data_IF_582692551236
#
_entry.id   IF_582692551236
#
_cell.length_a   1.000
_cell.length_b   1.000
_cell.length_c   1.000
_cell.angle_alpha   90.00
_cell.angle_beta   90.00
_cell.angle_gamma   90.00
#
_symmetry.space_group_name_H-M   'P 1'
#
loop_
_entity.id
_entity.type
_entity.pdbx_description
1 polymer ?
#
# COMPACT_ATOMS: atom_id res chain seq x y z
N UNK A 1 -3.09 17.67 -6.87
CA UNK A 1 -2.82 17.68 -5.44
C UNK A 1 -1.67 16.73 -4.49
N UNK A 2 -2.41 15.82 -4.22
CA UNK A 2 -1.76 14.70 -3.62
C UNK A 2 -0.48 13.77 -4.74
N UNK A 3 -0.66 13.73 -5.48
CA UNK A 3 0.40 13.49 -6.25
C UNK A 3 2.10 14.29 -6.62
N UNK A 4 1.36 15.40 -6.93
CA UNK A 4 2.55 16.60 -7.25
C UNK A 4 3.34 16.76 -5.53
N UNK A 5 2.65 16.88 -4.30
CA UNK A 5 3.46 16.28 -3.25
C UNK A 5 4.22 15.08 -2.87
N UNK A 6 3.54 14.17 -3.34
CA UNK A 6 4.13 12.72 -3.20
C UNK A 6 5.58 12.69 -4.35
N UNK A 7 5.80 13.79 -5.17
CA UNK A 7 6.69 13.77 -6.60
C UNK A 7 7.45 14.35 -5.37
N UNK A 8 6.92 15.58 -5.07
CA UNK A 8 7.85 16.44 -4.53
C UNK A 8 8.73 16.12 -3.21
N UNK A 9 7.79 15.49 -2.23
CA UNK A 9 8.62 14.45 -1.36
C UNK A 9 10.02 13.39 -1.77
N UNK A 10 9.37 12.82 -3.01
CA UNK A 10 10.58 12.01 -3.28
C UNK A 10 11.52 12.56 -3.63
N UNK A 11 11.38 13.97 -4.73
CA UNK A 11 12.56 14.69 -4.85
C UNK A 11 13.29 15.65 -3.97
N UNK A 12 12.83 15.87 -2.61
CA UNK A 12 13.37 16.29 -1.58
C UNK A 12 14.02 15.22 -0.51
N UNK A 13 13.32 14.04 -0.56
CA UNK A 13 14.07 13.19 0.33
C UNK A 13 14.53 12.09 0.11
N UNK A 14 14.94 12.33 -1.68
CA UNK A 14 15.97 11.31 -2.33
C UNK A 14 17.44 11.39 -1.88
N UNK A 15 17.87 12.39 -1.74
CA UNK A 15 19.05 12.70 -1.35
C UNK A 15 19.61 11.31 0.29
N UNK A 16 18.67 11.58 0.82
CA UNK A 16 18.21 10.44 2.29
C UNK A 16 18.13 9.34 1.73
N UNK A 17 17.02 9.09 1.09
CA UNK A 17 17.09 7.47 0.52
C UNK A 17 18.34 6.74 -0.34
N UNK A 18 19.20 7.98 -0.77
CA UNK A 18 20.19 8.06 -1.87
C UNK A 18 21.19 7.15 -0.62
N UNK A 19 21.30 8.53 0.40
CA UNK A 19 22.95 8.27 1.52
C UNK A 19 22.69 7.31 3.19
N UNK A 20 21.39 6.55 3.03
CA UNK A 20 21.08 5.93 3.98
C UNK A 20 20.11 4.82 3.55
N UNK A 21 20.40 3.96 2.83
CA UNK A 21 19.40 3.11 2.12
C UNK A 21 19.28 2.27 3.43
N UNK A 22 20.43 1.62 3.86
CA UNK A 22 19.62 0.41 4.86
C UNK A 22 18.80 1.13 5.92
N UNK A 23 18.64 2.02 6.52
CA UNK A 23 17.66 2.61 7.07
C UNK A 23 16.29 2.49 6.71
N UNK A 24 16.08 3.17 5.16
CA UNK A 24 15.09 3.20 4.50
C UNK A 24 14.28 1.66 4.29
N UNK A 25 15.86 1.01 4.49
CA UNK A 25 15.25 -0.42 3.82
C UNK A 25 15.05 -0.91 4.94
N UNK A 26 15.00 -1.03 6.28
CA UNK A 26 14.76 -1.19 7.56
C UNK A 26 12.69 -0.79 8.01
N UNK A 27 12.91 0.18 7.88
CA UNK A 27 11.39 0.74 7.51
C UNK A 27 10.48 0.28 6.47
N UNK A 28 10.91 0.31 5.52
CA UNK A 28 10.07 0.09 4.13
C UNK A 28 9.83 -1.52 4.21
N UNK A 29 10.79 -2.21 4.51
CA UNK A 29 10.58 -4.12 4.24
C UNK A 29 9.19 -4.09 5.69
N UNK A 30 9.58 -4.30 6.75
CA UNK A 30 8.28 -4.32 7.59
C UNK A 30 6.93 -3.88 7.08
N UNK A 31 6.76 -2.73 6.44
CA UNK A 31 5.56 -2.10 5.80
C UNK A 31 5.39 -2.87 4.75
N UNK A 32 6.51 -3.37 3.73
CA UNK A 32 6.16 -4.03 2.14
C UNK A 32 5.78 -5.45 2.57
N UNK A 33 6.37 -6.16 4.04
CA UNK A 33 5.61 -7.44 3.94
C UNK A 33 3.71 -7.33 4.54
N UNK A 34 4.04 -6.63 5.36
CA UNK A 34 2.27 -6.01 5.72
C UNK A 34 1.74 -5.61 4.74
N UNK A 35 1.86 -4.89 3.62
CA UNK A 35 0.83 -4.96 2.64
C UNK A 35 0.37 -6.09 1.53
N UNK A 36 1.82 -6.91 1.72
CA UNK A 36 2.04 -7.85 0.68
C UNK A 36 1.18 -9.17 1.64
N UNK A 37 1.10 -9.38 2.56
CA UNK A 37 1.02 -10.08 3.35
C UNK A 37 -1.22 -9.94 3.67
N UNK A 38 -1.47 -8.42 3.87
CA UNK A 38 -2.74 -7.94 3.74
C UNK A 38 -3.12 -8.34 2.48
N UNK A 39 -2.95 -8.16 1.51
CA UNK A 39 -3.12 -7.62 0.46
C UNK A 39 -3.38 -9.48 -0.15
N UNK A 40 -2.40 -10.29 -0.10
CA UNK A 40 -2.53 -11.80 -0.67
C UNK A 40 -3.08 -12.44 0.26
N UNK A 41 -3.04 -12.23 1.58
CA UNK A 41 -4.01 -12.98 2.57
C UNK A 41 -5.72 -12.97 2.01
N UNK A 42 -5.99 -11.33 2.13
CA UNK A 42 -7.36 -11.40 1.78
C UNK A 42 -8.15 -11.87 0.17
N UNK A 43 -7.03 -11.63 -0.53
CA UNK A 43 -7.36 -11.96 -2.19
C UNK A 43 -7.07 -13.42 -2.51
N UNK A 44 -6.51 -14.45 -1.98
CA UNK A 44 -6.59 -15.76 -1.38
C UNK A 44 -7.73 -16.01 -0.69
N UNK A 45 -8.17 -15.72 0.33
CA UNK A 45 -9.72 -15.63 0.92
C UNK A 45 -10.39 -15.50 0.36
N UNK A 46 -10.14 -14.59 -0.48
CA UNK A 46 -11.97 -13.96 -1.81
C UNK A 46 -12.01 -15.14 -2.56
N UNK A 47 -11.22 -15.77 -3.18
CA UNK A 47 -10.57 -17.09 -4.34
C UNK A 47 -11.62 -17.63 -3.56
N UNK A 48 -11.11 -18.45 -2.73
CA UNK A 48 -11.87 -19.98 -1.58
C UNK A 48 -13.49 -19.72 -2.17
N UNK A 49 -14.26 -18.47 -1.91
CA UNK A 49 -15.73 -18.25 -2.05
C UNK A 49 -15.91 -18.31 -3.36
N UNK A 50 -15.12 -18.14 -4.75
CA UNK A 50 -15.50 -17.77 -5.69
C UNK A 50 -15.82 -16.67 -6.08
N UNK A 51 -15.37 -15.40 -5.34
CA UNK A 51 -16.01 -14.30 -5.46
C UNK A 51 -15.96 -13.39 -6.95
N UNK A 52 -16.49 -12.56 -7.83
CA UNK A 52 -16.15 -12.06 -8.85
C UNK A 52 -15.02 -11.53 -8.84
N UNK A 53 -13.91 -11.27 -9.96
CA UNK A 53 -12.79 -10.27 -9.60
C UNK A 53 -13.15 -9.44 -9.11
N UNK A 54 -13.72 -8.44 -9.53
CA UNK A 54 -14.04 -7.14 -9.20
C UNK A 54 -14.51 -6.84 -7.50
N UNK A 55 -15.45 -7.76 -6.37
CA UNK A 55 -15.46 -7.63 -5.29
C UNK A 55 -14.10 -8.59 -4.65
N UNK A 56 -13.40 -9.28 -5.15
CA UNK A 56 -12.13 -9.83 -4.26
C UNK A 56 -11.19 -8.85 -4.60
N UNK A 57 -10.85 -7.86 -5.41
CA UNK A 57 -10.00 -6.90 -6.02
C UNK A 57 -10.33 -5.82 -4.83
N UNK A 58 -11.75 -5.18 -4.81
CA UNK A 58 -12.05 -4.79 -3.74
C UNK A 58 -11.40 -4.43 -2.12
N UNK A 59 -12.35 -6.14 -2.17
CA UNK A 59 -11.85 -7.12 -0.55
C UNK A 59 -10.37 -6.33 -0.26
N UNK A 60 -9.52 -6.82 -1.25
CA UNK A 60 -8.07 -7.24 -1.10
C UNK A 60 -7.58 -5.85 -1.04
N UNK A 61 -7.65 -4.69 -1.56
CA UNK A 61 -7.15 -3.50 -0.97
C UNK A 61 -8.40 -2.75 -0.39
N UNK A 62 -9.00 -2.70 -0.27
CA UNK A 62 -9.61 -2.65 1.48
C UNK A 62 -9.08 -2.69 2.45
N UNK A 63 -8.76 -4.33 2.40
CA UNK A 63 -8.11 -4.64 4.03
C UNK A 63 -6.83 -4.42 3.43
N UNK A 64 -5.51 -4.34 2.68
CA UNK A 64 -4.27 -3.74 2.58
C UNK A 64 -4.51 -2.18 2.74
N UNK A 65 -5.16 -1.37 2.56
CA UNK A 65 -5.17 0.31 2.86
C UNK A 65 -4.98 0.36 3.47
N UNK A 66 -4.65 1.50 4.27
CA UNK A 66 -4.26 2.19 5.50
C UNK A 66 -5.35 3.41 5.65
N UNK A 67 -5.44 4.00 7.12
CA UNK A 67 -5.46 5.21 7.34
C UNK A 67 -4.23 6.04 8.15
N UNK A 68 -3.89 7.00 7.04
CA UNK A 68 -2.49 7.83 7.62
C UNK A 68 -3.00 9.03 8.26
N UNK A 69 -4.16 9.32 8.08
CA UNK A 69 -4.46 11.03 8.46
C UNK A 69 -4.67 10.43 10.02
N UNK A 70 -6.08 9.65 10.53
CA UNK A 70 -5.64 9.07 11.59
C UNK A 70 -4.81 8.65 12.52
N UNK A 71 -3.43 7.64 11.27
CA UNK A 71 -2.33 6.97 11.97
C UNK A 71 -1.57 8.41 12.67
N UNK A 72 -1.28 9.47 12.01
CA UNK A 72 -0.54 10.88 12.20
C UNK A 72 -1.14 11.79 13.19
N UNK A 73 -2.39 11.93 13.16
CA UNK A 73 -3.39 12.58 14.03
C UNK A 73 -2.82 11.81 15.37
N UNK A 74 -3.06 10.56 15.30
CA UNK A 74 -3.20 9.48 17.13
C UNK A 74 -1.73 9.63 17.31
N UNK A 75 -0.58 9.53 16.44
CA UNK A 75 0.92 9.43 17.25
C UNK A 75 1.53 11.04 17.46
N UNK A 76 0.67 12.19 16.53
CA UNK A 76 1.06 13.30 17.12
C UNK A 76 0.13 13.53 18.70
N UNK A 77 -0.80 13.13 18.84
CA UNK A 77 -1.55 13.52 19.84
C UNK A 77 -1.28 12.85 20.80
N UNK A 78 -0.69 11.55 21.27
CA UNK A 78 -0.21 10.90 22.21
C UNK A 78 1.26 11.18 22.13
N UNK A 79 1.91 11.08 21.23
CA UNK A 79 3.66 11.13 21.19
C UNK A 79 3.96 12.46 20.90
N UNK A 80 3.65 13.57 20.64
CA UNK A 80 3.85 14.91 20.30
C UNK A 80 4.18 14.49 18.51
N UNK A 81 4.93 15.71 18.13
CA UNK A 81 5.15 16.05 16.91
C UNK A 81 6.44 16.21 16.35
N UNK A 82 7.35 15.83 17.19
CA UNK A 82 8.99 15.69 17.46
C UNK A 82 9.02 13.99 17.27
N UNK A 83 8.15 12.84 17.48
CA UNK A 83 8.16 11.85 17.86
C UNK A 83 8.12 10.70 16.88
N UNK A 84 8.90 9.76 17.07
CA UNK A 84 9.25 8.71 15.44
C UNK A 84 8.46 8.08 14.98
N UNK A 85 7.47 7.98 16.24
CA UNK A 85 6.00 7.85 15.45
C UNK A 85 5.14 8.71 14.22
N UNK A 86 5.18 10.16 14.75
CA UNK A 86 4.68 10.84 13.63
C UNK A 86 5.52 10.68 12.86
N UNK A 87 6.74 10.88 12.68
CA UNK A 87 7.40 9.97 11.73
C UNK A 87 7.15 9.40 10.63
N UNK A 88 7.32 8.30 11.30
CA UNK A 88 7.27 6.91 10.44
C UNK A 88 5.11 7.10 9.60
N UNK A 89 4.49 8.09 10.73
CA UNK A 89 3.24 8.04 10.25
C UNK A 89 3.19 9.10 8.81
N UNK A 90 3.82 10.14 8.17
CA UNK A 90 4.62 11.09 7.61
C UNK A 90 4.44 10.32 6.50
N UNK A 91 6.27 9.19 6.44
CA UNK A 91 6.72 8.99 5.59
C UNK A 91 6.14 7.95 5.02
N UNK A 92 4.89 6.89 5.74
CA UNK A 92 3.86 6.19 5.36
C UNK A 92 3.29 6.04 4.07
N UNK A 93 2.71 7.06 3.53
CA UNK A 93 2.32 7.09 2.23
C UNK A 93 3.26 7.09 1.14
N UNK A 94 4.52 7.84 1.52
CA UNK A 94 5.54 7.44 0.46
C UNK A 94 5.86 6.04 0.03
N UNK A 95 5.44 5.26 0.95
CA UNK A 95 5.94 3.66 0.45
C UNK A 95 4.39 3.44 0.06
N UNK A 96 3.34 3.63 0.72
CA UNK A 96 2.05 2.99 0.75
C UNK A 96 1.38 3.00 -0.90
N UNK A 97 1.43 4.42 -1.10
CA UNK A 97 1.05 4.24 -2.75
C UNK A 97 1.91 3.56 -3.70
N UNK A 98 3.15 3.61 -3.98
CA UNK A 98 3.73 3.13 -5.02
C UNK A 98 3.57 1.80 -4.79
N UNK A 99 3.45 1.17 -3.45
CA UNK A 99 3.25 -0.26 -3.08
C UNK A 99 1.93 -0.73 -3.91
N UNK A 100 1.39 -0.03 -3.43
CA UNK A 100 -0.28 -0.32 -3.80
C UNK A 100 -0.37 0.09 -5.41
N UNK A 101 0.04 0.48 -6.42
CA UNK A 101 0.01 0.66 -7.42
C UNK A 101 0.52 -0.34 -7.95
N UNK A 102 1.89 -0.80 -7.52
CA UNK A 102 2.41 -2.27 -7.54
C UNK A 102 1.44 -3.47 -7.64
N UNK A 103 0.70 -3.12 -6.59
CA UNK A 103 -0.54 -4.44 -6.52
C UNK A 103 -1.74 -4.32 -7.29
N UNK A 104 -1.79 -3.16 -7.56
CA UNK A 104 -2.87 -3.03 -8.84
C UNK A 104 -2.64 -3.78 -10.33
N UNK A 105 -1.12 -3.56 -10.59
CA UNK A 105 -0.79 -4.47 -12.11
C UNK A 105 -0.80 -5.90 -11.99
N UNK A 106 -0.46 -6.38 -10.26
CA UNK A 106 -0.27 -7.87 -9.62
C UNK A 106 -2.00 -8.36 -9.73
N UNK A 107 -3.00 -7.62 -9.66
CA UNK A 107 -4.51 -7.71 -9.44
C UNK A 107 -4.39 -7.60 -11.25
N UNK A 108 -4.26 -7.13 -11.82
CA UNK A 108 -4.61 -7.31 -13.36
C UNK A 108 -3.89 -8.17 -13.89
N UNK A 109 -3.02 -8.93 -13.60
CA UNK A 109 -2.48 -9.86 -14.15
C UNK A 109 -2.92 -11.00 -13.70
N UNK A 110 -3.04 -11.26 -12.27
CA UNK A 110 -4.44 -12.53 -11.63
C UNK A 110 -5.48 -12.55 -12.62
N UNK A 111 -5.84 -11.00 -12.83
CA UNK A 111 -7.26 -11.27 -13.21
C UNK A 111 -7.12 -12.12 -14.91
N UNK A 112 -5.91 -12.28 -15.45
CA UNK A 112 -6.07 -12.30 -16.89
C UNK A 112 -5.80 -14.39 -16.44
N UNK A 113 -5.42 -14.65 -15.11
CA UNK A 113 -4.90 -15.98 -15.27
C UNK A 113 -5.78 -16.56 -14.23
N UNK A 114 -6.25 -16.39 -13.30
CA UNK A 114 -7.47 -16.88 -12.45
C UNK A 114 -8.66 -16.71 -12.44
N UNK A 115 -9.16 -15.07 -13.60
CA UNK A 115 -10.65 -14.89 -13.84
C UNK A 115 -11.58 -15.08 -15.11
N UNK A 116 -10.72 -16.21 -15.84
CA UNK A 116 -11.57 -16.03 -17.11
C UNK A 116 -12.88 -15.93 -17.29
N UNK A 117 -13.74 -16.89 -16.63
CA UNK A 117 -14.93 -16.79 -16.81
C UNK A 117 -15.71 -15.44 -16.92
N UNK A 118 -15.03 -14.12 -15.87
CA UNK A 118 -15.64 -12.76 -15.52
C UNK A 118 -15.21 -12.14 -17.00
N UNK A 119 -14.35 -12.36 -17.72
CA UNK A 119 -14.31 -11.36 -19.24
C UNK A 119 -15.17 -12.22 -20.21
N UNK A 120 -15.85 -13.25 -20.47
CA UNK A 120 -16.77 -13.39 -21.32
C UNK A 120 -18.31 -12.41 -21.03
N UNK A 121 -18.34 -12.50 -19.79
CA UNK A 121 -19.81 -11.84 -18.91
C UNK A 121 -19.84 -10.07 -19.30
N UNK A 122 -18.49 -9.59 -19.15
CA UNK A 122 -18.03 -8.20 -19.56
C UNK A 122 -17.82 -7.97 -21.07
N UNK A 123 -17.29 -8.47 -22.13
CA UNK A 123 -17.77 -8.41 -23.16
C UNK A 123 -18.68 -8.48 -24.20
#
# INVERSE_FOLDING_TARGET
GLLFTIVILFALQGKRITDQPLDVARIALPLLAYFAIMWFGSAFAGIRPGFPYERNASIAFTAAGNNFELAIAVSIGVFGVSSGQALAGVVGPLIEVPVLVGLVYVALWARRRWFTDDREAAA
#
